data_IF_096854579663
#
_entry.id   IF_096854579663
#
_cell.length_a   1.000
_cell.length_b   1.000
_cell.length_c   1.000
_cell.angle_alpha   90.00
_cell.angle_beta   90.00
_cell.angle_gamma   90.00
#
_symmetry.space_group_name_H-M   'P 1'
#
loop_
_entity.id
_entity.type
_entity.pdbx_description
1 polymer ?
#
# COMPACT_ATOMS: atom_id res chain seq x y z
N UNK A 1 2.39 20.35 -1.31
CA UNK A 1 2.21 19.66 -2.80
C UNK A 1 1.03 18.06 -2.30
N UNK A 2 0.25 17.87 -3.70
CA UNK A 2 -0.89 17.02 -3.57
C UNK A 2 0.11 15.70 -4.23
N UNK A 3 0.30 14.38 -3.97
CA UNK A 3 0.71 13.91 -4.84
C UNK A 3 -0.30 12.41 -4.86
N UNK A 4 -0.87 12.16 -6.32
CA UNK A 4 -1.99 11.34 -6.47
C UNK A 4 -1.20 9.97 -7.37
N UNK A 5 -1.60 8.54 -7.05
CA UNK A 5 -0.97 7.35 -7.74
C UNK A 5 -2.37 6.53 -8.22
N UNK A 6 -2.37 5.62 -9.05
CA UNK A 6 -2.75 4.94 -9.53
C UNK A 6 -2.52 3.74 -10.08
N UNK A 7 -2.64 2.28 -9.58
CA UNK A 7 -2.40 0.93 -9.89
C UNK A 7 -3.69 0.19 -10.15
N UNK A 8 -3.63 -0.16 -11.58
CA UNK A 8 -4.42 -1.14 -12.72
C UNK A 8 -4.44 -2.49 -11.59
N UNK A 9 -5.61 -3.05 -11.08
CA UNK A 9 -5.75 -4.56 -10.93
C UNK A 9 -5.11 -5.31 -12.17
N UNK A 10 -4.78 -6.46 -12.41
CA UNK A 10 -4.61 -7.85 -13.44
C UNK A 10 -5.13 -8.99 -13.10
N UNK A 11 -5.77 -9.59 -14.34
CA UNK A 11 -6.04 -10.87 -14.67
C UNK A 11 -5.48 -11.94 -15.59
N UNK A 12 -6.37 -13.19 -15.32
CA UNK A 12 -5.45 -13.84 -16.71
C UNK A 12 -4.31 -14.81 -16.48
N UNK A 13 -4.16 -15.19 -15.20
CA UNK A 13 -2.56 -15.62 -14.77
C UNK A 13 -2.42 -17.06 -15.60
N UNK A 14 -2.04 -16.60 -16.75
CA UNK A 14 -1.02 -18.16 -17.09
C UNK A 14 -0.28 -18.37 -16.50
N UNK A 15 0.28 -19.81 -16.17
CA UNK A 15 1.13 -19.91 -15.37
C UNK A 15 1.33 -19.28 -13.83
N UNK A 16 -0.19 -19.14 -13.71
CA UNK A 16 -0.73 -18.91 -11.94
C UNK A 16 0.17 -19.55 -10.85
N UNK A 17 0.56 -19.35 -9.95
CA UNK A 17 1.29 -20.04 -9.00
C UNK A 17 2.55 -20.51 -9.08
N UNK A 18 3.11 -20.63 -10.48
CA UNK A 18 4.51 -20.39 -10.24
C UNK A 18 5.45 -19.93 -10.27
N UNK A 19 4.90 -18.27 -9.83
CA UNK A 19 6.07 -17.28 -9.09
C UNK A 19 6.03 -17.38 -7.70
N UNK A 20 5.08 -18.61 -7.13
CA UNK A 20 5.35 -18.36 -5.58
C UNK A 20 6.86 -18.57 -5.02
N UNK A 21 6.54 -18.72 -3.79
CA UNK A 21 8.05 -18.67 -3.13
C UNK A 21 8.77 -20.21 -2.85
N UNK A 22 7.65 -21.24 -3.14
CA UNK A 22 8.13 -22.66 -2.85
C UNK A 22 8.23 -23.10 -4.70
N UNK A 23 7.47 -22.72 -5.54
CA UNK A 23 7.97 -23.29 -6.82
C UNK A 23 9.26 -22.77 -7.46
N UNK A 24 10.55 -21.92 -7.02
CA UNK A 24 11.34 -21.79 -7.08
C UNK A 24 11.89 -20.97 -8.37
N UNK A 25 11.12 -21.16 -9.39
CA UNK A 25 11.21 -20.86 -10.92
C UNK A 25 9.97 -20.53 -11.25
N UNK A 26 9.51 -19.96 -12.10
CA UNK A 26 8.34 -19.47 -12.56
C UNK A 26 8.07 -18.53 -14.07
N UNK A 27 7.01 -18.73 -14.78
CA UNK A 27 6.79 -17.62 -15.86
C UNK A 27 5.13 -17.35 -15.80
N UNK A 28 4.69 -16.25 -15.47
CA UNK A 28 3.62 -15.48 -15.57
C UNK A 28 3.28 -14.96 -16.86
N UNK A 29 2.11 -14.92 -17.37
CA UNK A 29 1.70 -13.83 -18.02
C UNK A 29 0.05 -13.56 -17.73
N UNK A 30 0.24 -12.60 -17.65
CA UNK A 30 -1.11 -11.13 -16.80
C UNK A 30 -1.48 -10.25 -17.87
N UNK A 31 -2.70 -9.91 -17.78
CA UNK A 31 -3.01 -8.12 -18.18
C UNK A 31 -3.50 -7.48 -17.14
N UNK A 32 -3.00 -6.17 -17.41
CA UNK A 32 -3.66 -5.51 -16.26
C UNK A 32 -5.36 -4.91 -17.25
N UNK A 33 -6.60 -4.45 -15.86
CA UNK A 33 -7.63 -4.21 -16.08
C UNK A 33 -8.07 -2.85 -16.44
N UNK A 34 -9.12 -1.86 -16.33
CA UNK A 34 -9.87 -1.08 -16.28
C UNK A 34 -10.20 -0.92 -14.98
N UNK A 35 -9.57 -1.43 -13.69
CA UNK A 35 -9.89 -1.67 -12.58
C UNK A 35 -8.85 -1.00 -11.62
N UNK A 36 -8.85 -0.23 -10.65
CA UNK A 36 -7.75 0.45 -10.17
C UNK A 36 -7.65 0.42 -8.59
N UNK A 37 -6.70 0.63 -7.75
CA UNK A 37 -6.65 1.05 -6.80
C UNK A 37 -5.98 2.42 -6.77
N UNK A 38 -6.32 3.51 -5.72
CA UNK A 38 -5.89 4.48 -5.92
C UNK A 38 -5.70 5.27 -4.59
N UNK A 39 -4.54 5.86 -4.29
CA UNK A 39 -3.99 6.62 -3.21
C UNK A 39 -3.57 8.03 -3.67
N UNK A 40 -3.74 8.91 -2.49
CA UNK A 40 -3.51 10.17 -2.56
C UNK A 40 -3.01 10.78 -1.37
N UNK A 41 -1.76 11.26 -1.58
CA UNK A 41 -0.84 11.63 -0.50
C UNK A 41 -1.13 13.08 -0.51
N UNK A 42 -1.32 13.57 0.80
CA UNK A 42 -1.50 15.12 1.21
C UNK A 42 -0.69 15.18 2.44
N UNK A 43 0.26 16.34 2.15
CA UNK A 43 1.21 16.62 3.41
C UNK A 43 0.22 17.88 4.37
N UNK A 44 0.77 17.43 5.57
CA UNK A 44 -0.24 17.93 6.42
C UNK A 44 1.21 18.70 7.71
N UNK A 45 0.72 19.53 7.97
CA UNK A 45 1.47 20.49 9.02
C UNK A 45 1.89 19.38 10.93
N UNK A 46 1.33 19.28 10.68
CA UNK A 46 1.38 17.83 12.35
C UNK A 46 1.85 16.69 11.69
N UNK A 47 2.92 16.47 12.60
CA UNK A 47 3.91 15.23 12.80
C UNK A 47 3.02 14.26 12.68
N UNK A 48 3.31 12.87 12.54
CA UNK A 48 2.91 11.90 11.91
C UNK A 48 2.16 11.96 10.45
N UNK A 49 1.12 10.66 10.46
CA UNK A 49 0.56 10.61 9.14
C UNK A 49 -1.11 10.32 9.86
N UNK A 50 -1.92 10.29 8.97
CA UNK A 50 -3.43 9.70 8.91
C UNK A 50 -4.03 8.63 7.55
N UNK A 51 -3.87 7.47 8.25
CA UNK A 51 -4.05 6.51 6.91
C UNK A 51 -5.98 6.81 6.71
N UNK A 52 -6.57 6.69 5.73
CA UNK A 52 -7.69 6.57 5.74
C UNK A 52 -8.05 5.56 4.17
N UNK A 53 -8.44 4.49 4.99
CA UNK A 53 -8.91 3.46 3.97
C UNK A 53 -10.61 3.12 3.38
N UNK A 54 -10.92 4.29 2.21
CA UNK A 54 -11.95 4.27 2.05
C UNK A 54 -12.68 3.38 1.80
N UNK A 55 -12.24 2.61 1.63
CA UNK A 55 -12.94 1.45 0.62
C UNK A 55 -13.93 0.27 1.89
N UNK A 56 -12.92 0.80 3.39
CA UNK A 56 -13.53 -0.04 4.25
C UNK A 56 -14.14 1.02 5.53
N UNK A 57 -14.51 2.37 5.43
CA UNK A 57 -15.17 3.36 5.76
C UNK A 57 -14.23 3.84 7.31
N UNK A 58 -12.70 3.29 6.97
CA UNK A 58 -11.90 3.34 8.41
C UNK A 58 -11.00 4.43 8.21
N UNK A 59 -10.20 4.97 9.24
CA UNK A 59 -9.27 5.83 9.58
C UNK A 59 -8.59 5.55 10.42
N UNK A 60 -6.96 5.45 10.50
CA UNK A 60 -6.11 5.28 11.54
C UNK A 60 -5.12 6.13 11.18
N UNK A 61 -5.09 7.46 12.61
CA UNK A 61 -4.26 8.12 13.17
C UNK A 61 -2.74 7.37 13.77
N UNK A 62 -1.64 7.90 12.91
CA UNK A 62 -0.10 7.40 13.29
C UNK A 62 0.60 8.61 13.72
N UNK A 63 0.91 8.61 14.77
CA UNK A 63 1.48 10.16 15.78
C UNK A 63 2.98 10.12 16.10
N UNK A 64 3.19 8.77 16.23
CA UNK A 64 5.05 8.14 16.24
C UNK A 64 4.79 7.31 15.46
N UNK A 65 6.00 7.32 14.47
CA UNK A 65 5.60 5.83 13.14
C UNK A 65 6.92 5.07 13.98
N UNK A 66 7.79 5.08 14.72
CA UNK A 66 8.06 4.44 15.57
C UNK A 66 7.34 3.25 16.23
N UNK A 67 6.17 3.56 16.48
CA UNK A 67 4.96 2.59 17.38
C UNK A 67 3.85 2.34 16.72
N UNK A 68 3.92 1.59 15.11
CA UNK A 68 3.47 1.79 14.54
C UNK A 68 3.14 -0.23 14.79
N UNK A 69 1.92 -0.39 14.98
CA UNK A 69 1.79 -1.89 15.35
C UNK A 69 1.05 -2.15 14.73
N UNK A 70 1.36 -3.52 13.76
CA UNK A 70 0.69 -4.61 12.83
C UNK A 70 -0.60 -5.30 13.67
N UNK A 71 -1.68 -4.64 13.61
CA UNK A 71 -2.85 -5.39 14.49
C UNK A 71 -4.00 -5.76 13.70
N UNK A 72 -3.29 -5.86 12.49
CA UNK A 72 -4.36 -6.40 11.52
C UNK A 72 -5.36 -5.70 11.01
N UNK A 73 -4.90 -4.28 11.67
CA UNK A 73 -5.94 -2.87 10.69
C UNK A 73 -5.19 -2.20 9.89
N UNK A 74 -5.19 -2.54 8.76
CA UNK A 74 -4.70 -1.91 7.67
C UNK A 74 -3.14 -1.99 7.51
N UNK A 75 -2.84 -3.16 7.81
CA UNK A 75 -1.11 -3.09 8.13
C UNK A 75 -0.34 -3.53 6.61
N UNK A 76 -0.66 -3.22 5.75
CA UNK A 76 -0.38 -2.92 4.22
C UNK A 76 0.40 -1.31 3.99
N UNK A 77 -0.69 -0.65 4.56
CA UNK A 77 -0.90 0.76 4.25
C UNK A 77 0.37 1.08 5.68
N UNK A 78 -0.26 0.52 6.71
CA UNK A 78 0.87 1.06 8.13
C UNK A 78 2.39 0.91 7.19
N UNK A 79 2.72 -0.30 7.20
CA UNK A 79 3.87 -0.76 6.54
C UNK A 79 5.15 0.03 5.26
N UNK A 80 3.57 0.49 4.23
CA UNK A 80 4.15 1.55 3.39
C UNK A 80 4.61 2.35 3.83
N UNK A 81 3.94 2.67 5.11
CA UNK A 81 4.55 3.93 5.81
C UNK A 81 6.26 3.86 6.25
N UNK A 82 5.90 2.95 6.69
CA UNK A 82 7.33 2.65 7.53
C UNK A 82 8.21 2.36 6.31
N UNK A 83 8.65 2.08 5.50
CA UNK A 83 9.64 1.10 4.50
C UNK A 83 9.59 2.79 4.12
N UNK A 84 8.75 3.35 3.66
CA UNK A 84 9.11 4.92 2.66
C UNK A 84 9.46 5.96 4.27
N UNK A 85 9.78 5.39 4.97
CA UNK A 85 10.42 6.47 6.35
C UNK A 85 9.85 7.81 5.91
N UNK A 86 8.72 7.83 6.52
CA UNK A 86 7.99 9.41 6.74
C UNK A 86 8.03 10.18 8.22
N UNK A 87 9.75 9.96 8.19
CA UNK A 87 10.22 10.83 9.73
C UNK A 87 10.80 11.53 9.24
N UNK A 88 11.55 11.81 8.25
CA UNK A 88 12.42 12.54 7.89
C UNK A 88 12.13 13.66 6.38
N UNK A 89 11.42 14.76 6.40
CA UNK A 89 11.17 15.78 5.26
C UNK A 89 11.95 17.22 6.27
N UNK A 90 12.79 17.64 6.42
CA UNK A 90 12.85 18.93 7.01
C UNK A 90 12.10 19.63 6.23
#
# INVERSE_FOLDING_TARGET
>A
MIVKAIAPARILDFGGWTDTWFAGHGLVLNMAVDLYAKVVIIPREKPGASIVAQDFGEAVEIRDPSQILYDGKHDLLKAALNVTQVDGVD
#
